data_IF_307936411012
#
_entry.id   IF_307936411012
#
_cell.length_a   1.000
_cell.length_b   1.000
_cell.length_c   1.000
_cell.angle_alpha   90.00
_cell.angle_beta   90.00
_cell.angle_gamma   90.00
#
_symmetry.space_group_name_H-M   'P 1'
#
loop_
_entity.id
_entity.type
_entity.pdbx_description
1 polymer ?
#
# COMPACT_ATOMS: atom_id res chain seq x y z
N UNK A 1 -8.50 3.63 6.78
CA UNK A 1 -8.26 3.01 5.43
C UNK A 1 -8.34 1.47 5.27
N UNK A 2 -8.41 0.85 6.30
CA UNK A 2 -9.13 -0.95 5.84
C UNK A 2 -10.02 -1.17 5.86
N UNK A 3 -11.24 -0.51 5.90
CA UNK A 3 -12.49 -0.58 5.93
C UNK A 3 -12.76 -0.41 4.40
N UNK A 4 -12.02 0.60 3.92
CA UNK A 4 -12.43 1.08 2.62
C UNK A 4 -11.66 -0.08 1.50
N UNK A 5 -10.52 -0.43 2.02
CA UNK A 5 -9.66 -1.85 1.45
C UNK A 5 -10.87 -2.77 1.53
N UNK A 6 -11.52 -3.55 2.97
CA UNK A 6 -12.19 -4.73 3.05
C UNK A 6 -13.61 -4.39 2.00
N UNK A 7 -14.11 -3.24 1.25
CA UNK A 7 -15.25 -3.21 0.83
C UNK A 7 -14.43 -3.24 -0.44
N UNK A 8 -13.35 -2.72 -1.34
CA UNK A 8 -12.96 -2.87 -2.32
C UNK A 8 -13.10 -4.15 -2.39
N UNK A 9 -12.71 -5.20 -1.46
CA UNK A 9 -11.65 -6.23 -1.45
C UNK A 9 -13.59 -7.15 -1.96
N UNK A 10 -14.39 -7.37 -0.79
CA UNK A 10 -15.14 -8.29 -0.55
C UNK A 10 -16.38 -7.89 -1.42
N UNK A 11 -17.06 -6.28 -1.01
CA UNK A 11 -18.14 -5.89 -2.11
C UNK A 11 -17.72 -5.48 -3.72
N UNK A 12 -16.83 -4.89 -3.67
CA UNK A 12 -16.22 -4.53 -5.35
C UNK A 12 -15.43 -5.35 -5.99
N UNK A 13 -14.90 -6.66 -5.31
CA UNK A 13 -13.73 -7.58 -5.87
C UNK A 13 -13.03 -7.39 -6.83
N UNK A 14 -12.44 -6.10 -6.33
CA UNK A 14 -11.27 -5.43 -7.17
C UNK A 14 -9.86 -4.75 -6.99
N UNK A 15 -9.26 -5.41 -5.70
CA UNK A 15 -7.78 -5.67 -5.08
C UNK A 15 -7.06 -6.52 -5.92
N UNK A 16 -7.61 -7.89 -5.38
CA UNK A 16 -6.69 -8.71 -6.13
C UNK A 16 -5.69 -9.31 -5.18
N UNK A 17 -4.84 -9.84 -5.40
CA UNK A 17 -3.83 -10.57 -4.26
C UNK A 17 -2.73 -10.01 -4.22
N UNK A 18 -2.18 -9.27 -5.21
CA UNK A 18 -1.85 -8.15 -5.01
C UNK A 18 -1.69 -7.40 -4.05
N UNK A 19 -2.50 -6.22 -4.22
CA UNK A 19 -3.03 -5.04 -3.12
C UNK A 19 -3.32 -6.05 -2.09
N UNK A 20 -3.98 -7.06 -1.49
CA UNK A 20 -4.23 -7.54 -0.76
C UNK A 20 -3.25 -7.76 0.47
N UNK A 21 -2.28 -8.46 -0.14
CA UNK A 21 -0.47 -8.69 0.29
C UNK A 21 -0.22 -7.51 1.00
N UNK A 22 0.23 -6.24 0.08
CA UNK A 22 0.25 -5.27 0.75
C UNK A 22 -0.43 -4.34 2.05
N UNK A 23 -1.93 -4.92 1.91
CA UNK A 23 -3.08 -4.04 3.15
C UNK A 23 -3.03 -4.84 4.10
N UNK A 24 -2.23 -6.29 4.12
CA UNK A 24 -2.32 -7.58 4.91
C UNK A 24 -1.15 -7.13 5.88
N UNK A 25 0.09 -6.94 5.19
CA UNK A 25 1.45 -6.79 5.86
C UNK A 25 1.20 -5.99 6.52
N UNK A 26 0.42 -4.63 6.01
CA UNK A 26 0.17 -2.97 6.64
C UNK A 26 -0.45 -3.41 8.39
N UNK A 27 -1.25 -4.62 7.99
CA UNK A 27 -2.57 -4.33 9.19
C UNK A 27 -1.15 -5.51 10.25
N UNK A 28 -0.16 -5.83 9.86
CA UNK A 28 0.49 -6.47 11.52
C UNK A 28 1.59 -5.64 11.92
N UNK A 29 1.88 -4.05 11.64
CA UNK A 29 2.22 -3.40 12.16
C UNK A 29 1.72 -2.17 12.46
N UNK A 30 2.44 -2.04 13.99
CA UNK A 30 2.23 -0.84 15.01
C UNK A 30 2.51 0.30 14.17
N UNK A 31 3.33 0.66 13.77
CA UNK A 31 3.92 1.64 13.02
C UNK A 31 2.97 2.40 11.57
N UNK A 32 2.12 1.80 11.75
CA UNK A 32 1.34 1.98 10.42
C UNK A 32 -0.65 2.33 11.07
N UNK A 33 -0.49 3.41 10.48
CA UNK A 33 -2.12 3.84 11.09
C UNK A 33 -2.98 3.50 10.27
N UNK A 34 -2.43 2.60 8.68
CA UNK A 34 -3.85 2.12 7.88
C UNK A 34 -3.25 1.58 6.06
N UNK A 35 -3.77 1.38 5.61
CA UNK A 35 -3.51 1.05 4.29
C UNK A 35 -4.94 0.83 3.68
N UNK A 36 -4.74 0.77 1.95
CA UNK A 36 -5.74 0.69 1.31
C UNK A 36 -5.24 0.65 -0.23
N UNK A 37 -5.88 0.16 -1.03
CA UNK A 37 -5.55 0.29 -2.58
C UNK A 37 -6.07 1.35 -3.30
N UNK A 38 -5.13 2.00 -4.05
CA UNK A 38 -5.35 3.40 -4.72
C UNK A 38 -5.98 2.94 -6.10
N UNK A 39 -6.32 4.02 -6.87
CA UNK A 39 -6.86 3.78 -8.53
C UNK A 39 -7.86 2.80 -8.66
N UNK A 40 -8.04 2.39 -9.92
CA UNK A 40 -8.98 1.55 -9.88
C UNK A 40 -8.99 0.24 -9.65
N UNK A 41 -7.47 -0.45 -9.24
CA UNK A 41 -7.63 -1.77 -9.07
C UNK A 41 -6.99 -2.70 -9.93
N UNK A 42 -7.33 -4.00 -9.73
CA UNK A 42 -6.99 -5.29 -10.64
C UNK A 42 -5.40 -5.15 -10.67
N UNK A 43 -4.84 -4.67 -9.42
CA UNK A 43 -3.10 -4.20 -9.59
C UNK A 43 -3.12 -2.77 -9.30
N UNK A 44 -1.74 -2.57 -9.75
CA UNK A 44 -1.37 -0.92 -9.80
C UNK A 44 -1.08 -0.82 -8.37
N UNK A 45 -1.64 0.25 -7.45
CA UNK A 45 -0.84 0.77 -6.02
C UNK A 45 -1.45 0.72 -5.36
N UNK A 46 -1.05 0.69 -4.13
CA UNK A 46 -1.73 0.22 -2.70
C UNK A 46 -1.09 1.63 -1.92
N UNK A 47 -1.87 2.37 -0.78
CA UNK A 47 -1.44 3.62 -0.21
C UNK A 47 -1.17 3.11 1.74
N UNK A 48 0.00 3.34 2.31
CA UNK A 48 -0.13 3.29 3.70
C UNK A 48 0.61 4.41 4.45
N UNK A 49 -0.42 4.45 5.49
CA UNK A 49 0.01 5.81 6.09
C UNK A 49 1.48 5.12 7.13
N UNK A 50 2.95 5.63 7.28
CA UNK A 50 3.94 5.38 7.89
C UNK A 50 4.16 5.75 8.78
N UNK A 51 4.71 5.66 9.97
CA UNK A 51 5.43 6.61 11.15
C UNK A 51 6.50 7.07 10.44
N UNK A 52 7.06 8.23 10.37
CA UNK A 52 8.23 8.66 9.61
C UNK A 52 9.50 8.35 9.66
N UNK A 53 9.47 8.13 10.17
CA UNK A 53 11.19 7.12 11.17
C UNK A 53 11.42 5.74 11.50
N UNK A 54 10.18 5.11 10.35
CA UNK A 54 9.96 3.90 10.37
C UNK A 54 9.83 3.53 8.57
N UNK A 55 10.09 4.45 8.04
CA UNK A 55 9.83 4.13 6.47
C UNK A 55 10.68 3.30 5.94
N UNK A 56 11.68 3.79 6.20
CA UNK A 56 12.99 2.43 5.76
C UNK A 56 13.16 1.20 6.08
N UNK A 57 12.91 0.56 7.79
CA UNK A 57 12.23 -0.50 7.76
C UNK A 57 11.16 -1.21 7.45
N UNK A 58 10.02 -0.57 7.14
CA UNK A 58 8.70 -0.83 6.37
C UNK A 58 9.26 -1.42 4.79
N UNK A 59 9.91 -0.17 4.26
CA UNK A 59 10.08 -0.32 2.75
C UNK A 59 10.75 -1.90 2.38
N UNK A 60 11.91 -2.11 3.80
CA UNK A 60 12.80 -3.44 3.74
C UNK A 60 12.18 -4.37 3.49
N UNK A 61 11.07 -4.48 5.43
CA UNK A 61 10.13 -5.65 4.79
C UNK A 61 9.24 -5.84 4.24
N UNK A 62 8.62 -4.81 3.53
CA UNK A 62 7.23 -5.08 2.67
C UNK A 62 7.79 -5.70 1.48
N UNK A 63 8.71 -5.03 1.30
CA UNK A 63 9.50 -6.15 -0.77
C UNK A 63 9.58 -7.56 0.28
N UNK A 64 10.07 -7.62 0.95
CA UNK A 64 10.93 -9.26 1.63
C UNK A 64 9.69 -10.01 1.58
N UNK A 65 8.21 -9.34 2.58
CA UNK A 65 7.01 -10.03 2.71
C UNK A 65 6.50 -10.54 1.27
N UNK A 66 5.87 -8.92 0.54
CA UNK A 66 5.40 -9.19 -0.80
C UNK A 66 6.11 -10.16 -1.64
N UNK A 67 7.31 -9.97 -2.04
CA UNK A 67 8.29 -10.93 -2.81
C UNK A 67 7.82 -12.74 -2.36
N UNK A 68 8.20 -12.92 -1.22
CA UNK A 68 7.88 -14.42 -1.02
C UNK A 68 6.38 -14.79 -1.35
N UNK A 69 5.45 -14.02 -0.97
CA UNK A 69 3.76 -14.43 -1.40
C UNK A 69 3.65 -13.78 -2.53
N UNK A 70 4.30 -13.12 -3.26
CA UNK A 70 3.61 -12.55 -4.37
C UNK A 70 4.59 -13.43 -5.83
N UNK A 71 5.86 -13.53 -5.38
CA UNK A 71 7.17 -14.38 -6.43
C UNK A 71 7.65 -13.34 -7.24
N UNK A 72 7.58 -11.70 -6.77
CA UNK A 72 8.61 -10.68 -7.46
C UNK A 72 8.10 -9.58 -6.99
N UNK A 73 9.61 -8.73 -6.83
CA UNK A 73 9.49 -8.02 -5.78
C UNK A 73 8.36 -6.14 -6.19
N UNK A 74 7.67 -5.36 -5.29
CA UNK A 74 7.02 -4.51 -5.22
C UNK A 74 8.44 -3.39 -5.62
N UNK A 75 7.28 -1.77 -6.22
CA UNK A 75 8.41 -0.89 -6.03
C UNK A 75 7.44 -0.21 -5.08
N UNK A 76 8.37 0.80 -3.92
CA UNK A 76 8.28 1.02 -3.06
C UNK A 76 8.74 2.26 -2.83
N UNK A 77 7.49 4.21 -2.90
CA UNK A 77 8.03 5.41 -2.58
C UNK A 77 7.23 6.01 -1.51
N UNK A 78 8.27 6.67 -1.05
CA UNK A 78 7.95 8.05 -0.01
C UNK A 78 7.46 9.40 -0.66
N UNK A 79 5.96 9.47 -0.76
CA UNK A 79 5.14 10.43 -1.56
C UNK A 79 4.73 11.70 -0.47
N UNK A 80 4.91 12.57 -0.65
CA UNK A 80 4.86 13.97 -0.22
C UNK A 80 4.02 14.70 -1.14
N UNK A 81 3.10 15.23 -0.56
CA UNK A 81 1.78 16.38 -1.12
C UNK A 81 2.60 17.45 -1.40
N UNK A 82 2.45 17.39 -2.89
CA UNK A 82 3.23 18.45 -4.24
C UNK A 82 2.26 18.94 -4.43
N UNK A 83 3.11 20.60 -4.90
CA UNK A 83 1.70 21.63 -5.40
C UNK A 83 1.30 20.99 -6.92
N UNK A 84 -0.04 21.10 -7.28
CA UNK A 84 -0.54 21.31 -9.23
C UNK A 84 0.85 21.80 -9.90
N UNK A 85 0.34 21.90 -11.16
CA UNK A 85 0.94 22.88 -12.31
C UNK A 85 0.28 23.92 -11.94
N UNK A 86 1.24 24.67 -12.38
CA UNK A 86 1.21 26.32 -12.16
C UNK A 86 1.46 26.75 -13.68
N UNK A 87 1.40 27.79 -14.25
CA UNK A 87 0.91 28.54 -15.57
C UNK A 87 2.40 29.33 -15.10
N UNK A 88 3.33 29.59 -15.62
CA UNK A 88 4.75 30.26 -15.44
C UNK A 88 5.02 31.34 -14.79
#
# INVERSE_FOLDING_TARGET
MYASHQSLKDLYEVSGKELDTIVEFALTRDDVAGARMTGAGFGGCAIALVKGDSFDDFSEKIIAYYTDKIGYAPSVYNSLIGDGVKEP
#
